data_IF_466919424401
#
_entry.id   IF_466919424401
#
_cell.length_a   1.000
_cell.length_b   1.000
_cell.length_c   1.000
_cell.angle_alpha   90.00
_cell.angle_beta   90.00
_cell.angle_gamma   90.00
#
_symmetry.space_group_name_H-M   'P 1'
#
loop_
_entity.id
_entity.type
_entity.pdbx_description
1 polymer ?
#
# COMPACT_ATOMS: atom_id res chain seq x y z
N UNK A 1 12.15 -24.95 0.01
CA UNK A 1 11.47 -24.25 -1.41
C UNK A 1 10.17 -23.05 -0.75
N UNK A 2 9.94 -22.17 -0.60
CA UNK A 2 8.92 -21.28 -0.73
C UNK A 2 8.12 -20.92 -1.58
N UNK A 3 6.80 -21.14 -1.87
CA UNK A 3 6.15 -20.48 -3.04
C UNK A 3 6.05 -19.11 -3.31
N UNK A 4 6.45 -18.90 -4.58
CA UNK A 4 6.51 -16.98 -4.62
C UNK A 4 5.25 -16.55 -5.45
N UNK A 5 4.10 -17.53 -5.38
CA UNK A 5 2.89 -17.17 -6.42
C UNK A 5 2.13 -17.73 -4.92
N UNK A 6 0.44 -16.78 -4.52
CA UNK A 6 -0.59 -17.74 -3.56
C UNK A 6 -1.45 -18.73 -4.81
N UNK A 7 -1.15 -18.81 -5.76
CA UNK A 7 -1.58 -19.91 -6.25
C UNK A 7 -2.78 -19.02 -7.43
N UNK A 8 -3.31 -19.71 -8.45
CA UNK A 8 -4.00 -19.14 -8.94
C UNK A 8 -5.43 -18.17 -8.34
N UNK A 9 -6.01 -17.24 -8.74
CA UNK A 9 -6.92 -16.50 -8.14
C UNK A 9 -8.34 -15.79 -9.00
N UNK A 10 -9.37 -15.87 -8.78
CA UNK A 10 -10.14 -14.62 -9.32
C UNK A 10 -9.80 -13.35 -9.26
N UNK A 11 -9.65 -12.74 -10.48
CA UNK A 11 -10.29 -11.16 -10.43
C UNK A 11 -11.64 -10.54 -10.78
N UNK A 12 -12.75 -10.51 -9.80
CA UNK A 12 -13.63 -10.07 -9.53
C UNK A 12 -14.09 -8.66 -10.19
N UNK A 13 -13.25 -7.68 -9.76
CA UNK A 13 -13.55 -5.96 -10.36
C UNK A 13 -12.24 -5.33 -10.19
N UNK A 14 -11.98 -4.11 -10.35
CA UNK A 14 -11.70 -3.43 -10.22
C UNK A 14 -11.75 -1.81 -9.19
N UNK A 15 -10.88 -1.44 -8.59
CA UNK A 15 -11.61 -0.45 -7.63
C UNK A 15 -11.23 1.13 -8.37
N UNK A 16 -11.85 2.36 -7.68
CA UNK A 16 -11.84 3.26 -8.37
C UNK A 16 -9.65 3.55 -8.71
N UNK A 17 -9.29 3.53 -7.53
CA UNK A 17 -7.79 3.20 -7.29
C UNK A 17 -6.95 2.52 -8.84
N UNK A 18 -7.62 1.63 -9.55
CA UNK A 18 -7.30 0.55 -10.27
C UNK A 18 -6.65 -0.61 -9.29
N UNK A 19 -6.39 -0.95 -8.29
CA UNK A 19 -6.28 -2.03 -7.68
C UNK A 19 -7.61 -2.85 -7.92
N UNK A 20 -6.74 -4.65 -8.25
CA UNK A 20 -7.91 -5.90 -8.36
C UNK A 20 -8.91 -5.89 -6.89
N UNK A 21 -9.75 -6.38 -6.91
CA UNK A 21 -10.58 -7.13 -5.90
C UNK A 21 -10.47 -8.83 -6.56
N UNK A 22 -10.18 -9.46 -5.32
CA UNK A 22 -9.54 -10.86 -5.57
C UNK A 22 -10.29 -11.58 -5.02
N UNK A 23 -10.68 -12.98 -5.08
CA UNK A 23 -11.21 -13.99 -4.76
C UNK A 23 -10.36 -15.38 -5.01
N UNK A 24 -10.88 -16.21 -4.21
CA UNK A 24 -9.99 -17.48 -4.27
C UNK A 24 -11.60 -18.61 -4.90
N UNK A 25 -11.29 -19.15 -5.49
CA UNK A 25 -12.34 -20.05 -6.16
C UNK A 25 -13.57 -20.97 -5.38
N UNK A 26 -13.09 -20.91 -4.36
CA UNK A 26 -14.47 -21.32 -3.23
C UNK A 26 -15.15 -20.35 -3.10
N UNK A 27 -14.73 -18.69 -3.61
CA UNK A 27 -16.11 -17.26 -3.09
C UNK A 27 -14.84 -16.49 -2.08
N UNK A 28 -14.37 -16.90 -1.12
CA UNK A 28 -13.75 -16.02 -0.70
C UNK A 28 -12.66 -14.83 -1.25
N UNK A 29 -13.21 -13.76 -0.52
CA UNK A 29 -12.95 -12.75 -1.25
C UNK A 29 -12.07 -11.50 -0.42
N UNK A 30 -11.05 -11.38 -0.78
CA UNK A 30 -9.77 -10.50 -0.04
C UNK A 30 -10.61 -9.52 0.22
N UNK A 31 -10.31 -9.62 2.10
CA UNK A 31 -10.61 -7.73 2.87
C UNK A 31 -10.30 -6.61 1.69
N UNK A 32 -8.96 -6.51 1.23
CA UNK A 32 -8.52 -5.43 0.81
C UNK A 32 -7.99 -5.57 -0.93
N UNK A 33 -8.04 -4.77 -1.88
CA UNK A 33 -7.77 -4.63 -3.10
C UNK A 33 -6.04 -4.79 -3.03
N UNK A 34 -5.92 -5.54 -4.37
CA UNK A 34 -4.62 -5.81 -4.48
C UNK A 34 -3.91 -5.20 -5.46
N UNK A 35 -2.74 -4.34 -5.39
CA UNK A 35 -1.96 -3.30 -6.07
C UNK A 35 -1.55 -4.24 -7.46
N UNK A 36 -2.24 -3.47 -8.50
CA UNK A 36 -2.23 -3.82 -9.97
C UNK A 36 -0.60 -4.66 -10.59
N UNK A 37 0.47 -3.98 -9.88
CA UNK A 37 1.81 -4.33 -10.77
C UNK A 37 2.23 -5.92 -9.40
N UNK A 38 1.05 -6.44 -8.75
CA UNK A 38 1.44 -7.86 -7.87
C UNK A 38 0.50 -8.61 -8.59
N UNK A 39 -0.40 -8.87 -9.24
CA UNK A 39 -1.02 -9.47 -10.15
C UNK A 39 -0.55 -10.16 -11.75
N UNK A 40 -0.36 -10.88 -11.55
CA UNK A 40 -0.06 -11.66 -12.86
C UNK A 40 -0.77 -12.99 -13.47
N UNK A 41 -0.96 -12.29 -14.66
CA UNK A 41 -2.07 -13.14 -15.35
C UNK A 41 -2.12 -14.20 -15.87
N UNK A 42 -3.09 -15.48 -15.03
CA UNK A 42 -2.88 -17.22 -15.38
C UNK A 42 -3.21 -17.50 -16.52
N UNK A 43 -2.27 -17.90 -17.10
CA UNK A 43 -2.61 -18.88 -18.64
C UNK A 43 -2.92 -20.33 -18.22
N UNK A 44 -4.87 -20.65 -18.34
CA UNK A 44 -5.03 -21.29 -18.21
C UNK A 44 -5.13 -22.24 -19.29
N UNK A 45 -4.53 -23.26 -18.60
CA UNK A 45 -4.56 -24.30 -19.99
C UNK A 45 -6.00 -25.34 -20.53
N UNK A 46 -6.76 -25.05 -19.61
CA UNK A 46 -8.27 -25.34 -20.08
C UNK A 46 -9.01 -24.17 -19.80
N UNK A 47 -10.35 -24.13 -20.38
CA UNK A 47 -11.57 -23.00 -19.91
C UNK A 47 -11.93 -23.42 -18.38
N UNK A 48 -12.49 -22.78 -17.53
CA UNK A 48 -12.99 -23.29 -16.51
C UNK A 48 -14.11 -22.17 -16.69
N UNK A 49 -15.48 -23.70 -16.29
CA UNK A 49 -16.77 -22.62 -16.61
C UNK A 49 -17.29 -22.28 -14.77
N UNK A 50 -17.28 -21.28 -15.45
CA UNK A 50 -17.51 -20.36 -13.36
C UNK A 50 -19.09 -20.08 -13.16
N UNK A 51 -19.60 -20.93 -12.11
CA UNK A 51 -21.11 -20.16 -11.59
C UNK A 51 -21.56 -19.07 -11.75
N UNK A 52 -22.64 -18.55 -12.18
CA UNK A 52 -22.99 -17.16 -11.45
C UNK A 52 -22.03 -16.45 -10.67
N UNK A 53 -22.17 -14.69 -10.49
CA UNK A 53 -20.49 -14.51 -10.02
C UNK A 53 -21.47 -14.18 -8.40
N UNK A 54 -22.88 -14.03 -8.42
CA UNK A 54 -23.55 -13.64 -7.18
C UNK A 54 -23.76 -14.98 -6.42
N UNK A 55 -23.28 -16.18 -7.11
CA UNK A 55 -23.55 -17.29 -6.40
C UNK A 55 -22.35 -17.85 -5.90
N UNK A 56 -21.18 -17.41 -6.52
CA UNK A 56 -20.00 -17.79 -6.41
C UNK A 56 -19.27 -17.05 -5.10
N UNK A 57 -19.42 -15.47 -4.56
CA UNK A 57 -18.69 -14.31 -3.85
C UNK A 57 -19.61 -15.02 -2.51
N UNK A 58 -19.00 -15.19 -1.78
CA UNK A 58 -19.45 -15.48 0.36
C UNK A 58 -18.95 -13.34 0.75
N UNK A 59 -20.00 -12.60 -0.09
CA UNK A 59 -19.95 -11.19 0.55
C UNK A 59 -21.65 -11.00 -0.30
N UNK A 60 -21.72 -9.51 0.41
CA UNK A 60 -23.03 -8.69 -0.60
C UNK A 60 -22.33 -8.08 -1.51
N UNK A 61 -23.48 -7.31 -2.51
CA UNK A 61 -23.20 -6.28 -3.27
C UNK A 61 -22.99 -5.04 -2.47
N UNK A 62 -23.36 -5.06 -1.65
CA UNK A 62 -22.84 -3.59 -1.25
C UNK A 62 -21.83 -3.79 -0.93
N UNK A 63 -21.25 -4.74 -0.41
CA UNK A 63 -19.63 -4.77 0.46
C UNK A 63 -18.79 -4.85 -0.57
N UNK A 64 -19.01 -5.35 -2.11
CA UNK A 64 -18.19 -5.58 -3.01
C UNK A 64 -18.50 -3.92 -4.03
N UNK A 65 -19.72 -3.67 -3.91
CA UNK A 65 -19.14 -1.83 -4.29
C UNK A 65 -18.63 -1.19 -3.31
N UNK A 66 -18.87 -1.17 -2.34
CA UNK A 66 -17.75 -0.31 -1.62
C UNK A 66 -16.35 -0.16 -1.75
N UNK A 67 -15.75 -1.76 -1.95
CA UNK A 67 -14.54 -2.00 -2.30
C UNK A 67 -14.06 -1.22 -3.53
N UNK A 68 -15.23 -1.62 -4.45
CA UNK A 68 -15.01 -1.04 -5.89
C UNK A 68 -14.72 0.81 -5.68
N UNK A 69 -15.71 1.17 -4.81
CA UNK A 69 -15.47 3.06 -4.45
C UNK A 69 -14.24 3.25 -3.63
N UNK A 70 -12.67 2.50 -3.45
CA UNK A 70 -11.94 2.91 -2.73
C UNK A 70 -10.85 3.02 -3.69
N UNK A 71 -10.32 3.81 -3.31
CA UNK A 71 -9.04 4.13 -3.99
C UNK A 71 -7.83 4.21 -3.39
N UNK A 72 -7.56 3.59 -2.36
CA UNK A 72 -6.03 2.77 -1.19
C UNK A 72 -6.57 1.78 -0.70
N UNK A 73 -5.09 1.00 -0.23
CA UNK A 73 -5.50 0.10 0.51
C UNK A 73 -5.64 0.02 1.77
N UNK A 74 -5.23 1.84 2.56
CA UNK A 74 -5.94 1.88 3.77
C UNK A 74 -5.32 3.59 3.95
N UNK A 75 -6.22 4.50 3.93
CA UNK A 75 -5.59 5.79 4.74
C UNK A 75 -5.55 5.23 6.24
N UNK A 76 -4.58 4.23 6.48
CA UNK A 76 -3.96 4.23 8.06
C UNK A 76 -1.93 4.46 8.07
N UNK A 77 -2.27 5.69 7.93
CA UNK A 77 -0.69 6.35 8.24
C UNK A 77 -0.76 5.96 9.97
N UNK A 78 -0.77 4.96 10.17
CA UNK A 78 -0.01 5.22 11.76
C UNK A 78 1.36 4.61 11.68
N UNK A 79 2.41 4.46 11.30
CA UNK A 79 3.94 4.66 11.73
C UNK A 79 4.10 5.55 12.66
N UNK A 80 3.63 6.17 13.62
CA UNK A 80 4.24 6.87 14.91
C UNK A 80 5.89 6.27 15.69
N UNK A 81 6.77 6.62 14.72
CA UNK A 81 8.17 7.04 14.64
C UNK A 81 8.11 8.12 15.25
N UNK A 82 7.94 8.72 16.30
CA UNK A 82 8.38 9.41 17.29
C UNK A 82 9.58 8.69 17.64
N UNK A 83 10.68 8.83 17.30
CA UNK A 83 12.25 8.91 18.20
C UNK A 83 12.07 10.49 18.98
N UNK A 84 11.95 10.51 19.64
CA UNK A 84 12.22 11.68 20.37
C UNK A 84 13.88 11.91 21.26
N UNK A 85 14.62 12.24 20.44
CA UNK A 85 15.87 11.97 20.85
C UNK A 85 16.37 13.87 21.22
N UNK A 86 16.15 14.39 22.30
CA UNK A 86 16.32 15.71 22.46
C UNK A 86 17.44 15.27 23.50
N UNK A 87 18.42 16.12 22.62
CA UNK A 87 19.79 16.25 23.50
C UNK A 87 20.57 17.48 23.54
N UNK A 88 19.91 18.47 24.12
CA UNK A 88 20.51 19.91 24.53
C UNK A 88 22.00 19.40 25.14
N UNK A 89 22.94 20.10 24.75
CA UNK A 89 24.53 20.05 25.69
C UNK A 89 25.18 21.50 25.01
N UNK A 90 25.48 22.25 25.74
CA UNK A 90 25.66 23.64 25.41
C UNK A 90 27.58 23.24 25.51
N UNK A 91 27.83 24.12 24.61
CA UNK A 91 29.34 24.15 24.81
C UNK A 91 30.07 24.81 23.85
N UNK A 92 29.61 26.59 24.99
CA UNK A 92 30.47 27.42 24.92
C UNK A 92 31.94 27.59 24.70
N UNK A 93 32.35 28.01 23.76
CA UNK A 93 33.75 28.58 23.49
C UNK A 93 33.91 30.30 22.81
N UNK A 94 34.35 31.55 23.49
CA UNK A 94 34.32 32.48 22.62
C UNK A 94 35.84 32.34 22.80
N UNK A 95 36.40 32.91 21.50
CA UNK A 95 37.36 33.57 20.84
C UNK A 95 37.75 34.42 20.00
N UNK A 96 37.90 35.56 20.18
CA UNK A 96 38.44 36.84 19.57
C UNK A 96 39.37 36.50 18.82
N UNK A 97 39.84 37.24 17.55
CA UNK A 97 40.85 37.81 16.76
C UNK A 97 40.87 38.94 15.68
N UNK A 98 40.84 40.15 16.39
CA UNK A 98 40.85 41.56 15.44
C UNK A 98 41.72 41.50 14.89
N UNK A 99 41.99 42.38 13.46
CA UNK A 99 43.35 42.73 12.69
C UNK A 99 42.78 44.08 12.18
N UNK A 100 42.47 45.07 12.37
CA UNK A 100 43.06 46.59 11.94
C UNK A 100 42.54 46.99 10.86
N UNK A 101 42.27 47.83 10.55
CA UNK A 101 42.26 49.17 10.24
C UNK A 101 43.43 49.64 8.85
N UNK A 102 42.50 50.35 7.99
CA UNK A 102 43.56 51.74 7.72
C UNK A 102 42.78 52.22 6.28
N UNK A 103 41.84 53.15 6.96
CA UNK A 103 42.74 55.39 6.61
C UNK A 103 41.84 55.70 5.05
N UNK A 104 40.77 56.41 5.13
CA UNK A 104 41.03 57.25 4.73
C UNK A 104 41.68 57.94 3.40
N UNK A 105 40.88 59.16 2.58
CA UNK A 105 40.04 60.56 2.64
C UNK A 105 38.60 60.37 1.69
#
# INVERSE_FOLDING_TARGET
MRPWYLGPLLVISRNRGGAYILAELDGLVFDRPVAAFRVIPYFAHRSLKLADLEALLNISQERLQAMEDSRSRDDDAEDDNTDEDTDTSSVRSAEDNDMASATSD
#
